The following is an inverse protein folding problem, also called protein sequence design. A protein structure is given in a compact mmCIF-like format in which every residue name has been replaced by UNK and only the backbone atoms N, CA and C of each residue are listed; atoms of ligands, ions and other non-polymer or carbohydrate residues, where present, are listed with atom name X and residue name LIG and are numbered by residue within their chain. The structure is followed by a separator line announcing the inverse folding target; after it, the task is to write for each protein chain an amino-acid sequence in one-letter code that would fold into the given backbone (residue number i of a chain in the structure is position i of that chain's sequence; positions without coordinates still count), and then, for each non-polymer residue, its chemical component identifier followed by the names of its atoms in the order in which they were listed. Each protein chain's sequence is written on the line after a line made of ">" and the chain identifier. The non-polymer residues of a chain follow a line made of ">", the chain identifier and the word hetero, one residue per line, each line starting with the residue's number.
data_IF_293422698349
#
_entry.id   IF_293422698349
#
_cell.length_a   1.000
_cell.length_b   1.000
_cell.length_c   1.000
_cell.angle_alpha   90.00
_cell.angle_beta   90.00
_cell.angle_gamma   90.00
#
_symmetry.space_group_name_H-M   'P 1'
#
loop_
_entity.id
_entity.type
_entity.pdbx_description
1 polymer ?
#
# COMPACT_ATOMS: atom_id res chain seq x y z
N UNK A 1 14.45 27.44 -17.11
CA UNK A 1 14.33 26.80 -15.97
C UNK A 1 14.88 27.05 -14.55
N UNK A 2 14.89 27.33 -13.92
CA UNK A 2 16.02 27.58 -13.05
C UNK A 2 16.35 26.30 -11.62
N UNK A 3 17.12 26.24 -10.79
CA UNK A 3 17.25 24.54 -10.01
C UNK A 3 15.83 23.91 -9.12
N UNK A 4 15.46 25.24 -8.88
CA UNK A 4 13.99 25.28 -8.01
C UNK A 4 12.94 24.61 -8.86
N UNK A 5 12.91 25.75 -9.89
CA UNK A 5 11.69 25.04 -10.26
C UNK A 5 11.77 23.47 -11.38
N UNK A 6 13.14 23.20 -11.50
CA UNK A 6 13.44 21.62 -11.60
C UNK A 6 13.14 20.87 -10.63
N UNK A 7 13.59 21.53 -8.96
CA UNK A 7 13.41 20.00 -8.19
C UNK A 7 11.80 19.93 -7.88
N UNK A 8 11.24 21.10 -8.16
CA UNK A 8 9.69 21.04 -7.69
C UNK A 8 9.10 20.22 -9.14
N UNK A 9 9.38 20.24 -10.03
CA UNK A 9 8.96 19.35 -10.87
C UNK A 9 9.21 18.09 -10.46
N UNK A 10 10.33 17.78 -10.22
CA UNK A 10 11.10 16.09 -10.03
C UNK A 10 9.90 15.64 -8.64
N UNK A 11 10.11 16.38 -7.67
CA UNK A 11 9.43 16.19 -6.53
C UNK A 11 7.83 15.96 -6.39
N UNK A 12 7.19 16.78 -7.45
CA UNK A 12 5.97 16.56 -8.04
C UNK A 12 5.34 15.20 -8.83
N UNK A 13 6.76 15.24 -9.28
CA UNK A 13 6.54 14.25 -10.29
C UNK A 13 6.46 12.85 -9.38
N UNK A 14 7.61 12.68 -8.09
CA UNK A 14 7.43 11.65 -6.89
C UNK A 14 6.25 11.20 -6.31
N UNK A 15 5.79 12.52 -6.18
CA UNK A 15 4.47 12.30 -5.43
C UNK A 15 3.38 11.76 -6.19
N UNK A 16 3.26 12.11 -7.63
CA UNK A 16 2.08 11.37 -8.01
C UNK A 16 2.42 10.30 -8.48
N UNK A 17 3.74 9.45 -8.28
CA UNK A 17 3.63 7.96 -8.70
C UNK A 17 3.66 7.43 -7.17
N UNK A 18 3.86 8.36 -5.76
CA UNK A 18 3.78 7.54 -4.90
C UNK A 18 1.75 7.43 -4.65
N UNK A 19 1.23 7.98 -5.46
CA UNK A 19 -0.38 8.42 -4.85
C UNK A 19 -0.72 7.04 -6.13
N UNK A 20 -0.48 6.72 -6.78
CA UNK A 20 -0.49 5.67 -7.65
C UNK A 20 -0.79 4.63 -6.56
N UNK A 21 0.08 4.51 -5.35
CA UNK A 21 -0.20 3.27 -4.21
C UNK A 21 -1.29 3.78 -3.13
N UNK A 22 -1.22 5.35 -2.77
CA UNK A 22 -1.84 5.53 -1.86
C UNK A 22 -2.93 6.95 -2.04
N UNK A 23 -3.93 7.39 -1.85
CA UNK A 23 -4.35 8.36 -1.26
C UNK A 23 -4.27 9.05 -0.60
N UNK A 24 -3.82 10.59 -1.24
CA UNK A 24 -3.69 11.59 -0.34
C UNK A 24 -4.66 12.56 -0.40
N UNK A 25 -5.37 12.95 0.60
CA UNK A 25 -6.60 14.00 0.22
C UNK A 25 -6.31 15.36 1.42
N UNK A 26 -7.06 16.38 1.71
CA UNK A 26 -6.64 17.36 2.66
C UNK A 26 -6.76 16.76 4.20
N UNK A 27 -7.22 15.92 4.54
CA UNK A 27 -7.08 15.40 5.76
C UNK A 27 -6.14 14.74 5.78
N UNK A 28 -5.16 13.85 4.82
CA UNK A 28 -3.59 13.31 5.03
C UNK A 28 -4.20 11.88 5.20
N UNK A 29 -5.40 11.57 5.02
CA UNK A 29 -5.75 10.14 5.45
C UNK A 29 -5.32 9.24 4.32
N UNK A 30 -4.37 7.85 5.27
CA UNK A 30 -3.66 7.15 4.49
C UNK A 30 -5.00 5.64 3.93
N UNK A 31 -5.08 5.56 2.33
CA UNK A 31 -6.23 4.47 1.99
C UNK A 31 -5.21 3.72 1.09
N UNK A 32 -4.51 2.24 1.58
CA UNK A 32 -3.96 1.08 0.78
C UNK A 32 -4.88 0.64 -0.28
N UNK A 33 -4.32 0.30 -1.02
CA UNK A 33 -4.86 -0.26 -2.47
C UNK A 33 -5.58 -1.76 -1.59
N UNK A 34 -7.18 -2.25 -1.84
CA UNK A 34 -7.78 -2.92 -1.68
C UNK A 34 -7.60 -4.34 -2.14
N UNK A 35 -7.88 -5.22 -1.72
CA UNK A 35 -6.90 -6.62 -2.44
C UNK A 35 -8.36 -7.58 -1.68
N UNK A 36 -9.43 -8.86 -2.46
CA UNK A 36 -10.10 -10.03 -1.68
C UNK A 36 -8.60 -10.78 -1.07
N UNK A 37 -9.02 -11.93 -0.26
CA UNK A 37 -7.97 -13.15 0.08
C UNK A 37 -7.83 -13.60 -1.08
N UNK A 38 -8.69 -13.63 -1.78
CA UNK A 38 -8.09 -14.56 -3.30
C UNK A 38 -7.61 -13.66 -4.44
N UNK A 39 -7.52 -12.55 -4.12
CA UNK A 39 -6.98 -11.79 -5.48
C UNK A 39 -5.53 -10.91 -4.90
N UNK A 40 -5.04 -11.05 -3.47
CA UNK A 40 -3.74 -10.71 -3.50
C UNK A 40 -2.45 -10.57 -4.13
N UNK A 41 -2.08 -9.94 -4.36
CA UNK A 41 -0.76 -10.45 -5.09
C UNK A 41 0.22 -11.71 -4.44
N UNK A 42 1.55 -11.75 -5.11
CA UNK A 42 2.77 -12.87 -4.22
C UNK A 42 3.20 -11.50 -3.55
N UNK A 43 3.30 -11.82 -2.40
CA UNK A 43 4.09 -11.16 -1.52
C UNK A 43 5.35 -10.91 -1.35
N UNK A 44 6.06 -12.07 -2.11
CA UNK A 44 7.37 -11.81 -2.39
C UNK A 44 7.51 -10.78 -3.35
N UNK A 45 7.00 -10.16 -3.85
CA UNK A 45 7.11 -9.53 -5.32
C UNK A 45 6.74 -8.11 -4.35
N UNK A 46 6.45 -7.64 -3.39
CA UNK A 46 6.24 -6.42 -2.76
C UNK A 46 6.48 -6.41 -1.20
N UNK A 47 7.58 -6.48 -0.56
CA UNK A 47 8.22 -7.01 0.86
C UNK A 47 7.82 -5.68 1.03
N UNK A 48 7.70 -6.08 2.60
CA UNK A 48 7.33 -4.61 3.11
C UNK A 48 5.99 -3.71 2.74
N UNK A 49 5.02 -4.24 1.82
CA UNK A 49 3.94 -3.51 1.12
C UNK A 49 3.33 -4.03 2.54
N UNK A 50 1.81 -2.82 2.44
CA UNK A 50 0.47 -2.67 3.24
C UNK A 50 -0.59 -2.89 1.96
N UNK A 51 -1.14 -3.44 2.54
CA UNK A 51 -2.67 -3.66 1.94
C UNK A 51 -3.78 -3.91 2.46
N UNK A 52 -4.72 -3.55 2.47
CA UNK A 52 -6.26 -4.00 2.77
C UNK A 52 -7.08 -4.99 2.34
N UNK A 53 -7.21 -5.77 3.16
CA UNK A 53 -7.84 -7.45 2.39
C UNK A 53 -9.35 -7.33 3.00
N UNK A 54 -10.22 -7.04 1.86
CA UNK A 54 -11.81 -6.68 2.42
C UNK A 54 -12.62 -7.86 2.69
N UNK A 55 -11.91 -8.90 2.48
CA UNK A 55 -12.82 -10.70 3.04
C UNK A 55 -12.19 -11.65 3.83
N UNK A 56 -11.34 -11.12 4.53
CA UNK A 56 -10.21 -11.83 4.94
C UNK A 56 -11.56 -13.09 6.04
N UNK A 57 -10.96 -14.13 6.93
CA UNK A 57 -11.88 -14.92 7.41
C UNK A 57 -12.29 -14.10 8.37
N UNK A 58 -11.80 -13.23 9.18
CA UNK A 58 -12.15 -12.51 10.13
C UNK A 58 -12.71 -11.31 10.22
N UNK A 59 -12.65 -11.30 8.69
CA UNK A 59 -13.61 -9.75 8.76
C UNK A 59 -12.63 -8.81 7.52
N UNK A 60 -12.71 -7.89 7.51
CA UNK A 60 -11.85 -6.73 6.37
C UNK A 60 -10.58 -6.37 7.58
N UNK A 61 -9.44 -6.61 7.15
CA UNK A 61 -7.96 -6.19 8.09
C UNK A 61 -7.04 -5.80 6.81
N UNK A 62 -5.88 -4.81 7.56
CA UNK A 62 -4.94 -4.57 6.90
C UNK A 62 -3.64 -5.71 6.88
N UNK A 63 -3.11 -6.09 5.95
CA UNK A 63 -2.30 -6.75 5.89
C UNK A 63 -0.97 -6.37 5.27
N UNK A 64 0.04 -6.80 5.76
CA UNK A 64 1.68 -6.68 5.69
C UNK A 64 2.40 -7.62 4.91
N UNK A 65 3.19 -7.13 3.90
CA UNK A 65 3.93 -8.55 3.57
C UNK A 65 5.21 -8.67 4.18
N UNK A 66 5.38 -9.76 4.40
CA UNK A 66 6.83 -10.21 4.97
C UNK A 66 7.85 -10.70 4.29
N UNK A 67 7.62 -10.47 3.01
CA UNK A 67 8.25 -11.18 2.02
C UNK A 67 8.31 -12.61 1.80
N UNK A 68 7.39 -13.31 1.80
CA UNK A 68 6.75 -15.00 1.77
C UNK A 68 5.25 -14.47 1.87
N UNK A 69 4.90 -14.16 2.66
CA UNK A 69 3.31 -14.19 2.92
C UNK A 69 2.38 -12.76 3.16
N UNK A 70 1.69 -12.91 2.84
CA UNK A 70 0.35 -11.67 3.34
C UNK A 70 -0.04 -11.60 4.76
N UNK A 71 0.18 -10.88 5.85
CA UNK A 71 0.36 -11.45 7.09
C UNK A 71 -0.30 -10.50 7.65
N UNK A 72 -2.01 -10.78 8.71
CA UNK A 72 -2.69 -10.05 9.55
C UNK A 72 -1.75 -9.21 10.43
N UNK A 73 -2.03 -7.80 10.37
CA UNK A 73 -1.28 -6.83 11.60
C UNK A 73 -1.96 -6.81 12.92
N UNK A 74 -2.75 -7.81 12.83
CA UNK A 74 -3.56 -8.04 13.95
C UNK A 74 -3.17 -9.05 15.01
N UNK A 75 -2.43 -10.31 14.42
CA UNK A 75 -1.83 -11.41 15.20
C UNK A 75 -0.45 -12.12 14.51
N UNK A 76 -0.20 -11.21 13.12
CA UNK A 76 0.76 -12.12 11.97
C UNK A 76 -0.08 -12.96 11.59
N UNK A 77 -1.36 -13.70 11.79
CA UNK A 77 -1.45 -14.90 10.88
C UNK A 77 -1.44 -14.70 9.39
N UNK A 78 -1.30 -15.46 8.76
CA UNK A 78 -1.29 -15.72 7.06
C UNK A 78 -2.97 -15.54 7.04
N UNK A 79 -2.95 -14.32 5.44
CA UNK A 79 -3.88 -13.76 5.25
C UNK A 79 -5.11 -15.19 4.73
N UNK A 80 -6.38 -15.50 4.84
CA UNK A 80 -6.78 -16.79 4.38
C UNK A 80 -8.26 -16.32 4.20
#
# INVERSE_FOLDING_TARGET
>A
MNFNEARSVAWNTICEAFNLSVTTDANLIFQPKTYTAATVPTASSYPRAIIYVSDEAGGAILAFSDGTDWRRVTDRAVVS
#
